data_IF_062914480282
#
_entry.id   IF_062914480282
#
_cell.length_a   1.000
_cell.length_b   1.000
_cell.length_c   1.000
_cell.angle_alpha   90.00
_cell.angle_beta   90.00
_cell.angle_gamma   90.00
#
_symmetry.space_group_name_H-M   'P 1'
#
loop_
_entity.id
_entity.type
_entity.pdbx_description
1 polymer ?
#
# COMPACT_ATOMS: atom_id res chain seq x y z
N UNK A 1 -10.28 -1.28 25.16
CA UNK A 1 -10.97 -0.23 25.73
C UNK A 1 -12.17 0.41 25.18
N UNK A 2 -12.92 -0.13 25.87
CA UNK A 2 -14.47 0.30 25.10
C UNK A 2 -14.93 1.09 26.61
N UNK A 3 -15.11 2.61 25.87
CA UNK A 3 -14.89 3.43 27.18
C UNK A 3 -16.30 3.25 28.13
N UNK A 4 -16.89 2.52 28.26
CA UNK A 4 -17.13 1.38 29.77
C UNK A 4 -16.08 1.09 30.56
N UNK A 5 -14.25 0.88 30.25
CA UNK A 5 -13.62 -0.12 31.02
C UNK A 5 -14.20 -1.34 31.25
N UNK A 6 -15.01 -2.16 30.54
CA UNK A 6 -15.38 -3.50 29.89
C UNK A 6 -14.11 -4.20 29.65
N UNK A 7 -14.03 -5.30 30.17
CA UNK A 7 -13.11 -6.48 29.67
C UNK A 7 -13.68 -7.05 28.99
N UNK A 8 -13.05 -7.18 27.08
CA UNK A 8 -14.03 -7.72 26.47
C UNK A 8 -12.86 -9.29 26.03
N UNK A 9 -13.19 -10.38 25.58
CA UNK A 9 -12.87 -11.41 24.95
C UNK A 9 -11.98 -10.72 24.01
N UNK A 10 -10.55 -11.21 23.59
CA UNK A 10 -9.90 -11.10 22.64
C UNK A 10 -10.97 -11.57 21.22
N UNK A 11 -11.58 -12.48 21.29
CA UNK A 11 -12.76 -12.70 20.27
C UNK A 11 -13.35 -11.56 19.51
N UNK A 12 -14.23 -10.89 20.86
CA UNK A 12 -15.37 -9.91 20.91
C UNK A 12 -14.88 -8.74 20.60
N UNK A 13 -13.17 -8.39 21.00
CA UNK A 13 -12.68 -7.28 20.47
C UNK A 13 -12.01 -7.62 18.64
N UNK A 14 -11.74 -8.88 18.52
CA UNK A 14 -11.29 -8.92 17.00
C UNK A 14 -12.99 -9.01 16.36
N UNK A 15 -13.83 -9.24 16.45
CA UNK A 15 -15.36 -8.78 15.71
C UNK A 15 -15.45 -7.46 15.37
N UNK A 16 -15.66 -6.92 17.27
CA UNK A 16 -15.38 -5.21 16.84
C UNK A 16 -14.54 -4.50 16.45
N UNK A 17 -13.63 -4.54 16.00
CA UNK A 17 -12.63 -4.16 15.35
C UNK A 17 -13.03 -4.15 13.81
N UNK A 18 -12.63 -5.44 13.61
CA UNK A 18 -13.40 -5.60 12.27
C UNK A 18 -14.41 -4.89 11.57
N UNK A 19 -15.65 -4.72 12.66
CA UNK A 19 -16.48 -4.00 12.09
C UNK A 19 -16.71 -2.44 12.09
N UNK A 20 -15.94 -2.04 12.68
CA UNK A 20 -15.28 -0.45 12.76
C UNK A 20 -14.62 -0.85 11.80
N UNK A 21 -13.58 -1.26 11.49
CA UNK A 21 -12.84 -1.14 10.29
C UNK A 21 -13.47 -1.18 9.30
N UNK A 22 -14.07 -2.28 8.90
CA UNK A 22 -15.27 -2.10 7.52
C UNK A 22 -15.90 -1.06 7.68
N UNK A 23 -16.66 -0.31 8.42
CA UNK A 23 -17.45 0.85 8.61
C UNK A 23 -16.79 2.37 8.28
N UNK A 24 -15.03 2.20 8.74
CA UNK A 24 -14.60 3.46 8.44
C UNK A 24 -13.60 3.59 7.26
N UNK A 25 -13.59 2.26 6.62
CA UNK A 25 -12.50 2.19 5.18
C UNK A 25 -13.60 2.20 3.99
N UNK A 26 -14.83 1.81 4.06
CA UNK A 26 -15.79 1.54 3.44
C UNK A 26 -15.89 3.25 2.33
N UNK A 27 -16.25 3.00 1.13
CA UNK A 27 -17.00 4.42 0.25
C UNK A 27 -17.53 5.37 1.32
N UNK A 28 -17.44 6.27 1.63
CA UNK A 28 -18.00 7.50 2.69
C UNK A 28 -17.80 7.27 4.24
N UNK A 29 -16.47 6.25 4.63
CA UNK A 29 -16.41 6.11 5.87
C UNK A 29 -15.51 7.02 6.53
N UNK A 30 -15.32 7.34 7.77
CA UNK A 30 -14.72 8.06 7.82
C UNK A 30 -13.12 8.71 7.91
N UNK A 31 -12.20 7.13 7.65
CA UNK A 31 -11.04 7.27 7.27
C UNK A 31 -10.65 7.25 5.69
N UNK A 32 -11.64 6.82 4.78
CA UNK A 32 -12.17 6.99 3.83
C UNK A 32 -11.60 8.43 2.85
N UNK A 33 -12.94 9.24 3.59
CA UNK A 33 -12.95 10.65 3.42
C UNK A 33 -12.29 11.46 4.13
N UNK A 34 -10.67 11.21 4.74
CA UNK A 34 -9.83 11.33 5.07
C UNK A 34 -8.96 11.68 4.22
N UNK A 35 -8.53 10.68 3.85
CA UNK A 35 -7.76 10.22 2.94
C UNK A 35 -8.37 11.13 1.29
N UNK A 36 -9.84 10.80 1.45
CA UNK A 36 -10.08 11.72 -0.01
C UNK A 36 -9.82 13.33 -0.06
N UNK A 37 -10.53 13.79 1.04
CA UNK A 37 -9.61 15.38 1.27
C UNK A 37 -8.37 16.03 1.02
N UNK A 38 -7.23 14.76 1.93
CA UNK A 38 -6.04 15.14 1.78
C UNK A 38 -5.33 15.09 0.33
N UNK A 39 -6.05 14.13 -0.46
CA UNK A 39 -5.46 13.89 -1.92
C UNK A 39 -5.75 14.74 -2.76
N UNK A 40 -7.52 14.76 -2.54
CA UNK A 40 -8.45 15.25 -3.90
C UNK A 40 -9.07 16.78 -3.01
N UNK A 41 -8.97 17.71 -2.02
CA UNK A 41 -9.81 18.29 -1.64
C UNK A 41 -9.83 19.08 -2.80
N UNK A 42 -10.70 20.11 -2.70
CA UNK A 42 -11.24 21.20 -3.93
C UNK A 42 -11.18 20.42 -5.51
N UNK A 43 -11.18 19.20 -5.48
CA UNK A 43 -11.62 18.23 -7.43
C UNK A 43 -13.20 18.34 -7.61
N UNK A 44 -13.28 18.27 -8.49
CA UNK A 44 -14.66 17.44 -9.17
C UNK A 44 -14.19 16.57 -8.93
N UNK A 45 -15.64 15.02 -8.50
CA UNK A 45 -15.74 13.91 -7.89
C UNK A 45 -14.64 13.27 -7.41
N UNK A 46 -14.13 13.94 -6.19
CA UNK A 46 -12.57 13.66 -5.23
C UNK A 46 -13.03 12.19 -4.93
N UNK A 47 -14.28 11.26 -4.82
CA UNK A 47 -14.52 10.05 -4.42
C UNK A 47 -14.01 9.17 -5.82
N UNK A 48 -14.31 9.67 -7.14
CA UNK A 48 -13.87 8.49 -8.05
C UNK A 48 -12.69 8.72 -8.45
N UNK A 49 -11.57 9.77 -7.83
CA UNK A 49 -10.29 10.37 -8.66
C UNK A 49 -9.50 9.27 -7.62
N UNK A 50 -9.91 9.23 -6.20
CA UNK A 50 -9.28 8.37 -5.14
C UNK A 50 -9.70 6.89 -5.75
N UNK A 51 -10.70 6.55 -5.87
CA UNK A 51 -10.86 5.22 -6.38
C UNK A 51 -10.12 4.32 -7.41
N UNK A 52 -10.12 5.15 -8.46
CA UNK A 52 -9.14 5.33 -10.00
C UNK A 52 -8.08 4.92 -9.34
N UNK A 53 -7.22 5.96 -8.73
CA UNK A 53 -5.67 6.16 -8.25
C UNK A 53 -4.92 5.25 -7.61
N UNK A 54 -6.00 4.66 -6.70
CA UNK A 54 -5.53 3.42 -5.60
C UNK A 54 -5.77 2.54 -6.23
N UNK A 55 -6.86 2.26 -6.67
CA UNK A 55 -6.84 0.91 -8.03
C UNK A 55 -5.94 0.79 -8.79
N UNK A 56 -5.39 1.29 -9.33
CA UNK A 56 -4.51 1.46 -11.02
C UNK A 56 -3.11 1.60 -10.07
N UNK A 57 -2.72 2.50 -8.82
CA UNK A 57 -1.84 2.11 -8.05
C UNK A 57 -1.37 0.64 -7.73
N UNK A 58 -2.48 -0.03 -7.39
CA UNK A 58 -2.38 -1.15 -6.94
C UNK A 58 -1.73 -2.60 -7.94
N UNK A 59 -2.90 -1.77 -9.16
CA UNK A 59 -2.72 -3.21 -9.98
C UNK A 59 -1.57 -3.01 -10.78
N UNK A 60 -0.65 -1.70 -10.57
CA UNK A 60 0.15 -1.64 -11.09
C UNK A 60 1.10 -2.06 -10.17
N UNK A 61 1.36 -2.13 -9.14
CA UNK A 61 2.71 -3.21 -8.11
C UNK A 61 2.35 -4.49 -8.03
N UNK A 62 1.14 -4.50 -8.05
CA UNK A 62 0.74 -6.24 -8.04
C UNK A 62 0.12 -7.00 -9.03
N UNK A 63 0.07 -6.66 -10.19
CA UNK A 63 -0.57 -6.65 -11.37
C UNK A 63 -2.14 -7.63 -11.09
N UNK A 64 -2.92 -7.13 -9.74
CA UNK A 64 -4.06 -7.72 -9.54
C UNK A 64 -4.87 -7.03 -9.46
N UNK A 65 -6.25 -6.58 -9.98
CA UNK A 65 -7.32 -5.53 -9.76
C UNK A 65 -7.85 -6.22 -8.22
N UNK A 66 -7.95 -4.89 -7.45
CA UNK A 66 -8.73 -5.26 -5.72
C UNK A 66 -9.54 -3.39 -5.73
N UNK A 67 -11.11 -3.48 -5.21
CA UNK A 67 -11.24 -2.02 -4.77
C UNK A 67 -10.90 -1.71 -4.02
N UNK A 68 -10.88 -0.20 -4.37
CA UNK A 68 -9.79 1.01 -3.57
C UNK A 68 -10.46 0.76 -2.09
N UNK A 69 -11.98 0.42 -1.40
CA UNK A 69 -11.91 0.25 -0.34
C UNK A 69 -11.45 -0.99 0.20
N UNK A 70 -11.14 -2.36 -0.65
CA UNK A 70 -10.33 -3.58 0.03
C UNK A 70 -9.16 -3.16 0.43
N UNK A 71 -8.25 -2.03 -0.28
CA UNK A 71 -6.94 -2.09 -0.50
C UNK A 71 -6.31 -1.47 0.95
N UNK A 72 -7.35 0.09 0.82
CA UNK A 72 -7.37 0.48 2.13
C UNK A 72 -7.74 0.00 3.36
N UNK A 73 -8.49 -0.76 3.22
CA UNK A 73 -8.88 -1.66 4.16
C UNK A 73 -7.47 -2.78 4.99
N UNK A 74 -7.08 -2.98 3.74
CA UNK A 74 -5.77 -4.00 4.04
C UNK A 74 -4.81 -3.31 4.57
N UNK A 75 -4.36 -1.96 4.21
CA UNK A 75 -3.35 -1.29 4.68
C UNK A 75 -3.39 -0.56 5.63
N UNK A 76 -4.78 -0.44 5.93
CA UNK A 76 -4.87 -0.13 7.40
C UNK A 76 -4.75 -0.91 8.50
N UNK A 77 -5.27 -1.73 8.26
CA UNK A 77 -5.01 -3.46 9.38
C UNK A 77 -3.83 -3.94 9.39
N UNK A 78 -3.03 -3.78 8.34
CA UNK A 78 -0.93 -4.12 8.57
C UNK A 78 -1.22 -2.64 9.28
N UNK A 79 -1.26 -1.45 8.82
CA UNK A 79 -0.52 -0.65 9.55
C UNK A 79 -1.02 -0.54 11.30
N UNK A 80 -2.41 -0.95 11.38
CA UNK A 80 -2.55 -1.12 12.94
C UNK A 80 -1.98 -2.19 13.73
N UNK A 81 -2.03 -3.46 12.98
CA UNK A 81 -1.10 -4.79 13.38
C UNK A 81 0.13 -4.20 13.32
N UNK A 82 1.07 -3.35 12.90
CA UNK A 82 2.64 -3.44 13.10
C UNK A 82 2.61 -2.61 14.61
N UNK A 83 1.89 -1.62 14.84
CA UNK A 83 1.73 -0.23 15.85
C UNK A 83 1.62 -1.57 17.02
N UNK A 84 0.36 -1.82 16.36
CA UNK A 84 0.17 -3.46 18.01
C UNK A 84 1.62 -3.78 18.47
N UNK A 85 1.92 -4.34 16.94
CA UNK A 85 3.00 -5.36 17.85
C UNK A 85 4.01 -4.25 18.73
N UNK A 86 4.65 -3.28 17.61
CA UNK A 86 5.45 -2.52 18.05
C UNK A 86 5.76 -1.81 19.63
N UNK A 87 3.94 -1.31 19.86
CA UNK A 87 3.60 -1.11 21.41
C UNK A 87 4.05 -1.91 21.93
N UNK A 88 3.32 -3.39 22.26
CA UNK A 88 3.45 -4.53 22.95
C UNK A 88 5.43 -4.50 22.96
N UNK A 89 5.68 -4.76 21.82
CA UNK A 89 6.97 -5.58 22.18
C UNK A 89 7.59 -4.42 22.95
N UNK A 90 7.34 -3.24 22.78
CA UNK A 90 8.29 -1.92 23.51
C UNK A 90 7.83 -2.00 24.97
N UNK A 91 6.73 -2.72 25.30
CA UNK A 91 5.92 -2.72 26.71
C UNK A 91 6.84 -3.74 27.45
N UNK A 92 7.01 -4.61 26.69
CA UNK A 92 7.63 -6.19 27.39
C UNK A 92 8.96 -6.41 27.06
N UNK A 93 9.56 -5.85 26.44
CA UNK A 93 11.33 -5.55 26.40
C UNK A 93 11.41 -7.14 25.57
N UNK A 94 10.37 -7.07 24.46
CA UNK A 94 10.38 -7.98 23.40
C UNK A 94 11.45 -7.72 22.09
N UNK A 95 12.16 -7.64 22.41
CA UNK A 95 13.58 -7.39 21.09
C UNK A 95 13.16 -7.82 19.36
N UNK A 96 12.84 -9.60 19.93
CA UNK A 96 12.79 -10.46 18.82
C UNK A 96 11.87 -10.03 18.26
N UNK A 97 10.64 -9.55 18.55
CA UNK A 97 9.37 -9.58 18.09
C UNK A 97 9.59 -8.60 16.63
N UNK A 98 10.34 -7.02 17.57
CA UNK A 98 11.10 -5.88 17.00
C UNK A 98 11.53 -6.45 15.87
N UNK A 99 12.60 -6.88 15.88
CA UNK A 99 13.96 -7.21 14.72
C UNK A 99 12.99 -7.96 14.00
N UNK A 100 12.28 -8.56 13.89
CA UNK A 100 11.83 -9.63 13.21
C UNK A 100 10.38 -8.99 12.43
N UNK A 101 10.09 -7.90 12.79
CA UNK A 101 8.85 -6.80 12.43
C UNK A 101 9.77 -5.45 11.10
N UNK A 102 10.85 -5.53 11.68
CA UNK A 102 11.91 -4.57 11.16
C UNK A 102 12.73 -5.56 9.72
N UNK A 103 12.95 -6.65 9.65
CA UNK A 103 13.94 -7.72 8.96
C UNK A 103 12.28 -8.22 7.87
N UNK A 104 11.19 -8.06 7.95
CA UNK A 104 9.89 -8.00 7.44
C UNK A 104 9.56 -6.91 6.55
N UNK A 105 9.73 -5.84 7.12
CA UNK A 105 8.78 -4.36 6.89
C UNK A 105 10.17 -4.01 5.56
N UNK A 106 11.81 -4.46 6.00
CA UNK A 106 12.95 -4.56 5.17
C UNK A 106 12.63 -5.25 3.75
N UNK A 107 12.47 -6.13 4.17
CA UNK A 107 12.49 -7.05 2.43
C UNK A 107 11.28 -6.81 1.90
N UNK A 108 9.97 -5.96 2.50
CA UNK A 108 8.88 -6.13 1.52
C UNK A 108 9.37 -4.82 0.53
N UNK A 109 9.63 -3.83 1.57
CA UNK A 109 10.60 -2.47 1.03
C UNK A 109 11.35 -3.30 -0.73
N UNK A 110 12.59 -4.12 -0.32
CA UNK A 110 13.19 -4.01 -1.02
C UNK A 110 12.54 -5.25 -2.50
N UNK A 111 11.04 -5.93 -2.27
CA UNK A 111 10.72 -6.37 -3.30
C UNK A 111 9.95 -5.16 -3.78
N UNK A 112 9.73 -4.57 -3.05
CA UNK A 112 8.77 -3.57 -4.26
C UNK A 112 9.62 -2.53 -4.80
N UNK A 113 11.05 -2.16 -4.37
CA UNK A 113 11.87 -1.57 -5.43
C UNK A 113 12.10 -2.23 -5.83
N UNK A 114 12.40 -3.93 -6.39
CA UNK A 114 12.73 -4.65 -7.47
C UNK A 114 11.66 -4.58 -8.20
N UNK A 115 10.44 -4.73 -7.78
CA UNK A 115 8.86 -4.42 -8.91
C UNK A 115 9.41 -3.16 -9.57
N UNK A 116 9.23 -1.98 -8.74
CA UNK A 116 9.26 -0.59 -9.69
C UNK A 116 10.22 -0.73 -10.66
N UNK A 117 11.78 -0.95 -9.93
CA UNK A 117 12.81 -0.92 -11.42
C UNK A 117 12.46 -1.95 -12.42
N UNK A 118 12.13 -3.05 -12.17
CA UNK A 118 11.77 -3.86 -13.29
C UNK A 118 11.01 -3.19 -14.32
N UNK A 119 9.35 -2.69 -13.34
CA UNK A 119 8.20 -2.00 -14.56
C UNK A 119 9.15 -0.90 -15.08
N UNK A 120 9.95 -0.39 -14.87
CA UNK A 120 10.92 1.01 -15.17
C UNK A 120 11.77 0.63 -16.57
N UNK A 121 12.44 -0.58 -16.32
CA UNK A 121 13.30 -1.36 -16.94
C UNK A 121 12.68 -2.03 -18.18
N UNK A 122 11.59 -2.13 -17.85
CA UNK A 122 10.80 -2.94 -19.20
C UNK A 122 10.39 -1.73 -19.71
N UNK A 123 9.71 -1.27 -19.35
CA UNK A 123 9.54 0.30 -20.46
C UNK A 123 10.13 1.28 -20.92
N UNK A 124 11.07 1.34 -20.33
CA UNK A 124 12.30 1.50 -21.39
C UNK A 124 13.07 0.74 -22.17
N UNK A 125 13.42 -0.25 -22.02
CA UNK A 125 13.90 -1.19 -22.78
C UNK A 125 13.95 -1.59 -24.64
N UNK A 126 12.24 -0.88 -24.68
CA UNK A 126 12.52 -0.69 -26.35
C UNK A 126 12.57 0.82 -26.84
N UNK A 127 12.38 1.34 -26.22
CA UNK A 127 13.13 2.98 -26.24
C UNK A 127 14.86 2.71 -26.78
N UNK A 128 15.56 2.14 -25.80
CA UNK A 128 16.98 1.77 -25.45
C UNK A 128 17.57 1.03 -27.14
N UNK A 129 16.42 -0.05 -27.22
CA UNK A 129 16.84 -0.96 -28.51
C UNK A 129 16.38 -0.07 -29.74
N UNK A 130 15.27 0.71 -29.55
CA UNK A 130 14.96 1.91 -30.99
C UNK A 130 16.24 2.68 -31.14
N UNK A 131 16.56 3.20 -30.04
CA UNK A 131 18.13 4.00 -29.98
C UNK A 131 19.41 3.11 -30.61
N UNK A 132 19.37 2.25 -30.34
CA UNK A 132 20.80 1.54 -30.48
C UNK A 132 20.52 0.99 -31.69
N UNK A 133 19.46 0.09 -32.79
CA UNK A 133 19.43 0.19 -33.75
C UNK A 133 19.57 1.26 -34.57
N UNK A 134 18.83 2.05 -34.30
CA UNK A 134 19.25 3.41 -34.95
C UNK A 134 20.44 4.24 -35.37
N UNK A 135 21.28 3.79 -34.24
CA UNK A 135 22.67 4.31 -34.11
C UNK A 135 23.59 2.78 -34.93
N UNK A 136 23.08 2.12 -35.10
CA UNK A 136 23.72 0.78 -35.95
C UNK A 136 23.82 0.80 -37.22
N UNK A 137 22.54 2.07 -37.74
CA UNK A 137 22.03 1.53 -38.77
C UNK A 137 22.83 2.86 -39.16
N UNK A 138 22.75 3.87 -38.80
CA UNK A 138 23.31 5.34 -38.77
C UNK A 138 24.95 5.32 -39.17
N UNK A 139 25.67 4.06 -38.54
CA UNK A 139 27.01 3.97 -38.48
C UNK A 139 27.59 3.38 -39.39
N UNK A 140 26.46 2.29 -40.16
CA UNK A 140 26.94 0.80 -41.29
C UNK A 140 27.53 1.72 -42.87
N UNK A 141 26.88 2.93 -43.17
CA UNK A 141 27.42 3.50 -44.69
C UNK A 141 28.35 4.02 -44.13
N UNK A 142 29.13 4.56 -43.28
CA UNK A 142 30.13 5.06 -42.75
C UNK A 142 31.44 4.02 -42.68
N UNK A 143 31.14 3.00 -42.84
CA UNK A 143 32.05 1.69 -42.57
C UNK A 143 32.16 1.05 -43.89
#
# INVERSE_FOLDING_TARGET
YDNNNNFITCKDASVTLKDRLNLDTKTGGKTWHYYVQQIFGGRPDPDLLFRQLVSDSYSYFYGSSQSASQIMRQNVTINALKEGITSNAARNGDTASLVNLATTSSMEKQRLAHVSIGHVTMRNLPMVQTILTGIAIGIFPLL
#
